data_IF_602857834568
#
_entry.id   IF_602857834568
#
_cell.length_a   1.000
_cell.length_b   1.000
_cell.length_c   1.000
_cell.angle_alpha   90.00
_cell.angle_beta   90.00
_cell.angle_gamma   90.00
#
_symmetry.space_group_name_H-M   'P 1'
#
loop_
_entity.id
_entity.type
_entity.pdbx_description
1 polymer ?
#
# COMPACT_ATOMS: atom_id res chain seq x y z
N UNK A 1 6.20 15.86 15.47
CA UNK A 1 6.33 16.13 14.10
C UNK A 1 8.21 16.01 13.69
N UNK A 2 8.90 16.99 13.89
CA UNK A 2 10.07 16.51 13.67
C UNK A 2 10.89 16.04 14.19
N UNK A 3 10.94 14.97 15.08
CA UNK A 3 11.32 13.40 14.93
C UNK A 3 10.56 12.55 14.46
N UNK A 4 9.47 12.59 14.27
CA UNK A 4 9.03 11.67 13.24
C UNK A 4 9.33 11.48 12.03
N UNK A 5 9.73 13.11 11.23
CA UNK A 5 9.83 12.86 10.08
C UNK A 5 11.28 12.39 9.87
N UNK A 6 12.14 12.68 11.07
CA UNK A 6 13.62 12.31 10.72
C UNK A 6 13.91 10.99 11.06
N UNK A 7 12.59 9.32 11.83
CA UNK A 7 12.88 8.40 11.32
C UNK A 7 13.28 8.00 10.33
N UNK A 8 12.25 8.49 8.94
CA UNK A 8 12.59 8.14 7.81
C UNK A 8 13.78 8.54 6.73
N UNK A 9 14.53 9.56 7.64
CA UNK A 9 15.67 9.75 7.33
C UNK A 9 17.23 9.08 8.26
N UNK A 10 16.82 8.11 9.12
CA UNK A 10 17.77 7.70 9.86
C UNK A 10 17.79 6.59 8.50
N UNK A 11 19.63 6.37 8.10
CA UNK A 11 20.04 5.46 7.54
C UNK A 11 20.43 3.93 8.09
N UNK A 12 19.76 2.98 7.88
CA UNK A 12 20.22 1.69 7.94
C UNK A 12 21.02 1.25 8.18
N UNK A 13 22.25 2.22 7.54
CA UNK A 13 23.72 1.86 7.63
C UNK A 13 24.22 2.72 8.86
N UNK A 14 23.46 3.41 9.89
CA UNK A 14 24.18 4.01 11.24
C UNK A 14 24.38 2.26 12.23
N UNK A 15 23.79 1.63 12.00
CA UNK A 15 23.98 0.04 12.80
C UNK A 15 25.27 -0.69 11.63
N UNK A 16 25.66 -0.04 10.68
CA UNK A 16 26.60 -0.39 10.14
C UNK A 16 28.12 -0.35 10.42
N UNK A 17 28.16 1.46 11.10
CA UNK A 17 29.43 1.80 11.02
C UNK A 17 29.70 0.97 12.63
N UNK A 18 29.06 0.42 13.84
CA UNK A 18 29.75 -0.39 14.56
C UNK A 18 30.34 -1.55 14.19
N UNK A 19 29.80 -2.24 13.65
CA UNK A 19 30.11 -3.65 13.32
C UNK A 19 31.12 -3.72 12.14
N UNK A 20 31.57 -2.30 11.11
CA UNK A 20 32.71 -2.77 10.26
C UNK A 20 33.88 -2.38 10.44
N UNK A 21 34.01 -2.08 11.92
CA UNK A 21 35.69 -1.62 12.64
C UNK A 21 35.72 -3.07 13.14
N UNK A 22 34.97 -4.08 13.47
CA UNK A 22 35.35 -5.94 13.73
C UNK A 22 35.79 -6.36 12.57
N UNK A 23 35.66 -6.15 11.18
CA UNK A 23 35.91 -6.91 9.73
C UNK A 23 36.99 -6.66 9.57
N UNK A 24 38.30 -5.79 9.93
CA UNK A 24 38.72 -4.79 9.07
C UNK A 24 40.52 -5.92 9.71
N UNK A 25 40.56 -7.16 9.25
CA UNK A 25 41.53 -7.81 9.78
C UNK A 25 41.74 -8.99 9.22
N UNK A 26 42.22 -9.31 7.66
CA UNK A 26 42.30 -10.38 7.07
C UNK A 26 42.18 -10.18 5.41
N UNK A 27 43.40 -9.99 5.28
CA UNK A 27 43.45 -9.07 4.02
C UNK A 27 43.53 -10.68 2.85
N UNK A 28 42.80 -10.67 1.98
CA UNK A 28 43.43 -11.54 0.69
C UNK A 28 41.84 -11.14 -0.77
N UNK A 29 42.60 -10.57 -1.80
CA UNK A 29 42.49 -10.36 -2.83
C UNK A 29 41.73 -11.43 -3.47
N UNK A 30 40.47 -11.55 -3.46
CA UNK A 30 39.81 -11.88 -4.67
C UNK A 30 38.13 -10.82 -4.81
N UNK A 31 37.90 -10.77 -6.21
CA UNK A 31 36.69 -10.21 -6.79
C UNK A 31 35.71 -11.53 -6.27
N UNK A 32 34.76 -11.66 -5.00
CA UNK A 32 33.76 -11.80 -5.21
C UNK A 32 32.31 -11.09 -4.88
N UNK A 33 31.47 -11.56 -5.13
CA UNK A 33 30.06 -10.76 -5.33
C UNK A 33 29.72 -10.79 -4.00
N UNK A 34 29.58 -9.28 -3.20
CA UNK A 34 29.45 -9.13 -2.06
C UNK A 34 28.19 -9.57 -1.33
N UNK A 35 27.37 -10.47 -1.53
CA UNK A 35 26.34 -11.30 -1.31
C UNK A 35 26.77 -11.94 0.54
N UNK A 36 26.32 -11.23 1.28
CA UNK A 36 26.43 -11.61 2.88
C UNK A 36 25.46 -12.35 2.68
N UNK A 37 26.05 -13.81 3.39
CA UNK A 37 25.14 -14.76 3.54
C UNK A 37 23.85 -14.08 5.08
N UNK A 38 22.87 -14.44 5.14
CA UNK A 38 22.14 -13.56 5.79
C UNK A 38 21.94 -14.72 7.53
N UNK A 39 22.62 -15.61 7.34
CA UNK A 39 23.22 -16.69 8.31
C UNK A 39 24.43 -16.24 9.02
N UNK A 40 25.32 -15.24 8.77
CA UNK A 40 26.53 -14.33 9.27
C UNK A 40 26.04 -13.68 10.16
N UNK A 41 25.11 -12.89 9.75
CA UNK A 41 24.89 -11.77 10.28
C UNK A 41 24.37 -12.07 12.26
N UNK A 42 24.89 -11.14 12.72
CA UNK A 42 25.18 -11.35 14.40
C UNK A 42 23.74 -11.16 14.92
N UNK A 43 22.99 -12.22 16.02
CA UNK A 43 21.65 -11.49 16.02
C UNK A 43 21.37 -10.47 17.15
N UNK A 44 22.84 -9.63 17.58
CA UNK A 44 22.30 -7.92 17.79
C UNK A 44 21.82 -7.28 16.47
N UNK A 45 22.67 -7.63 15.91
CA UNK A 45 22.36 -6.62 13.79
C UNK A 45 21.04 -7.16 13.63
N UNK A 46 20.48 -8.07 13.61
CA UNK A 46 18.94 -8.61 13.47
C UNK A 46 18.29 -7.72 13.95
N UNK A 47 18.49 -7.66 15.40
CA UNK A 47 17.26 -7.22 16.36
C UNK A 47 17.69 -5.57 16.14
N UNK A 48 18.78 -5.12 15.79
CA UNK A 48 18.91 -3.14 15.68
C UNK A 48 17.94 -3.15 14.56
N UNK A 49 18.29 -3.98 13.42
CA UNK A 49 17.45 -3.86 11.86
C UNK A 49 15.69 -3.78 11.75
N UNK A 50 15.72 -5.29 12.95
CA UNK A 50 14.26 -4.93 13.32
C UNK A 50 13.72 -3.88 13.84
N UNK A 51 14.01 -3.64 14.84
CA UNK A 51 13.93 -2.46 16.27
C UNK A 51 13.59 -1.05 14.81
N UNK A 52 14.39 -0.97 14.22
CA UNK A 52 14.62 0.41 13.09
C UNK A 52 12.84 0.47 12.37
N UNK A 53 12.80 -1.03 11.81
CA UNK A 53 11.39 -1.37 10.74
C UNK A 53 10.37 -0.90 11.57
N UNK A 54 10.28 -1.23 12.94
CA UNK A 54 9.11 -1.18 13.66
C UNK A 54 9.11 0.67 13.97
N UNK A 55 9.98 0.81 14.48
CA UNK A 55 10.11 2.79 14.25
C UNK A 55 9.41 2.97 13.27
N UNK A 56 10.15 2.88 12.14
CA UNK A 56 9.69 3.41 10.79
C UNK A 56 8.31 3.09 10.39
N UNK A 57 7.92 1.81 10.65
CA UNK A 57 6.31 1.35 10.58
C UNK A 57 5.44 2.42 11.12
N UNK A 58 5.53 2.14 12.95
CA UNK A 58 4.76 3.38 13.82
C UNK A 58 5.07 4.71 12.98
N UNK A 59 6.41 5.39 12.64
CA UNK A 59 5.94 6.65 12.60
C UNK A 59 5.23 6.46 10.95
N UNK A 60 5.17 5.89 9.87
CA UNK A 60 4.32 6.22 9.12
C UNK A 60 3.02 5.75 9.53
N UNK A 61 2.09 5.12 10.14
CA UNK A 61 1.00 5.28 11.01
C UNK A 61 0.53 6.27 11.31
N UNK A 62 1.25 6.63 12.35
CA UNK A 62 1.27 7.60 13.46
C UNK A 62 1.29 9.39 12.40
N UNK A 63 1.67 9.25 11.15
CA UNK A 63 1.37 10.58 10.32
C UNK A 63 0.06 10.56 9.58
N UNK A 64 -0.58 9.19 9.43
CA UNK A 64 -1.75 8.92 8.48
C UNK A 64 -2.48 9.59 9.84
N UNK A 65 -2.60 8.99 11.34
CA UNK A 65 -3.27 9.17 12.51
C UNK A 65 -3.32 10.95 12.43
N UNK A 66 -2.07 11.26 12.96
CA UNK A 66 -1.81 12.94 13.22
C UNK A 66 -2.81 13.79 12.36
N UNK A 67 -2.55 13.36 11.02
CA UNK A 67 -3.06 14.50 10.49
C UNK A 67 -4.39 14.27 10.18
N UNK A 68 -5.23 13.47 10.31
CA UNK A 68 -7.24 12.67 10.77
C UNK A 68 -7.61 13.41 12.20
N UNK A 69 -6.70 13.34 13.06
CA UNK A 69 -6.86 14.10 14.59
C UNK A 69 -6.57 15.43 14.26
N UNK A 70 -5.82 16.34 13.67
CA UNK A 70 -4.88 17.45 14.02
C UNK A 70 -5.96 18.39 12.87
N UNK A 71 -6.20 17.46 11.82
CA UNK A 71 -6.94 18.29 10.78
C UNK A 71 -5.92 19.26 10.11
N UNK A 72 -6.42 20.93 10.30
CA UNK A 72 -5.72 21.86 9.62
C UNK A 72 -4.56 22.26 10.33
N UNK A 73 -4.35 21.53 11.49
CA UNK A 73 -3.37 22.19 12.22
C UNK A 73 -1.71 21.39 11.67
N UNK A 74 -2.66 20.13 10.35
CA UNK A 74 -1.33 19.31 9.95
C UNK A 74 -0.72 20.10 9.01
N UNK A 75 -1.83 20.82 7.91
CA UNK A 75 -1.50 21.14 6.59
C UNK A 75 0.12 21.72 6.22
N UNK A 76 0.68 22.41 7.01
CA UNK A 76 2.02 23.19 7.13
C UNK A 76 2.91 21.79 6.74
N UNK A 77 2.56 20.65 7.36
CA UNK A 77 3.67 19.38 7.04
C UNK A 77 3.29 18.89 5.98
N UNK A 78 1.92 18.37 5.14
CA UNK A 78 1.30 17.36 4.44
C UNK A 78 2.15 17.44 3.67
N UNK A 79 2.91 18.04 2.68
CA UNK A 79 3.40 18.04 1.51
C UNK A 79 5.02 17.52 1.65
N UNK A 80 5.53 17.59 3.20
CA UNK A 80 6.48 16.78 3.36
C UNK A 80 6.42 15.41 3.76
N UNK A 81 5.60 15.60 4.57
CA UNK A 81 4.98 14.25 5.11
C UNK A 81 4.77 12.84 3.76
N UNK A 82 3.86 13.80 2.75
CA UNK A 82 3.79 12.83 1.82
C UNK A 82 4.82 12.70 0.60
N UNK A 83 5.52 13.25 0.61
CA UNK A 83 7.58 12.79 0.13
C UNK A 83 7.91 11.86 0.91
N UNK A 84 8.16 12.15 2.03
CA UNK A 84 8.58 11.04 3.02
C UNK A 84 7.70 9.64 3.22
N UNK A 85 6.55 9.74 2.69
CA UNK A 85 5.67 8.11 2.98
C UNK A 85 6.01 7.68 1.65
N UNK A 86 5.92 8.76 0.33
CA UNK A 86 6.19 7.95 -0.79
C UNK A 86 7.74 7.44 -0.68
N UNK A 87 8.06 7.79 -0.52
CA UNK A 87 9.91 7.28 -0.24
C UNK A 87 10.09 5.80 0.36
N UNK A 88 8.71 5.78 1.32
CA UNK A 88 8.93 4.23 1.62
C UNK A 88 8.13 3.28 1.07
N UNK A 89 7.02 3.51 0.39
CA UNK A 89 5.85 2.50 -0.19
C UNK A 89 6.92 1.69 -1.04
N UNK A 90 8.41 2.09 -1.46
CA UNK A 90 8.90 0.53 -1.85
C UNK A 90 10.07 -0.07 -0.85
N UNK A 91 9.94 0.26 0.42
CA UNK A 91 10.71 -0.20 1.88
C UNK A 91 10.33 -2.19 1.38
N UNK A 92 11.87 -2.87 1.70
CA UNK A 92 11.87 -4.06 1.71
C UNK A 92 11.24 -4.52 3.15
N UNK A 93 10.95 -3.87 3.72
CA UNK A 93 9.64 -4.34 5.13
C UNK A 93 7.92 -4.07 4.77
N UNK A 94 7.64 -5.15 4.22
CA UNK A 94 6.36 -4.80 4.31
C UNK A 94 5.43 -3.75 5.50
N UNK A 95 5.54 -4.57 6.52
CA UNK A 95 4.79 -3.20 7.48
C UNK A 95 5.26 -1.87 7.38
N UNK A 96 6.54 -1.03 6.86
CA UNK A 96 6.30 -0.18 6.40
C UNK A 96 5.43 0.38 5.28
N UNK A 97 5.78 -0.67 3.84
CA UNK A 97 4.62 -0.12 3.10
C UNK A 97 3.33 0.10 3.21
N UNK A 98 2.69 -1.46 4.12
CA UNK A 98 1.60 -1.21 4.29
C UNK A 98 1.18 0.23 4.82
N UNK A 99 1.98 0.08 6.02
CA UNK A 99 1.61 1.50 7.11
C UNK A 99 1.14 3.00 6.44
N UNK A 100 2.66 3.02 5.07
CA UNK A 100 2.60 4.10 4.00
C UNK A 100 1.23 4.24 3.52
N UNK A 101 1.01 3.57 2.99
CA UNK A 101 -0.14 3.28 1.88
C UNK A 101 -1.31 4.23 2.39
N UNK A 102 -1.69 2.98 3.80
CA UNK A 102 -2.54 3.86 4.75
C UNK A 102 -2.81 4.87 4.83
N UNK A 103 -1.87 5.39 5.22
CA UNK A 103 -1.38 6.73 5.81
C UNK A 103 -1.74 7.90 4.14
N UNK A 104 -1.26 7.47 3.31
CA UNK A 104 -0.92 8.29 2.09
C UNK A 104 -3.12 8.28 1.62
N UNK A 105 -3.52 7.10 1.51
CA UNK A 105 -4.82 7.33 1.33
C UNK A 105 -5.64 8.07 2.30
N UNK A 106 -5.11 8.04 3.40
CA UNK A 106 -6.12 8.70 5.03
C UNK A 106 -5.78 10.38 4.45
N UNK A 107 -4.65 10.65 3.99
CA UNK A 107 -3.87 12.12 3.79
C UNK A 107 -4.89 12.64 2.87
N UNK A 108 -5.34 11.88 1.54
CA UNK A 108 -6.35 12.23 0.18
C UNK A 108 -7.62 12.65 1.24
N UNK A 109 -7.93 11.47 2.15
CA UNK A 109 -9.63 11.27 2.10
C UNK A 109 -9.75 12.11 3.52
N UNK A 110 -8.78 12.73 4.14
CA UNK A 110 -8.93 13.44 5.54
C UNK A 110 -8.51 15.27 4.86
N UNK A 111 -8.18 15.24 4.13
CA UNK A 111 -7.96 16.62 3.03
C UNK A 111 -8.97 17.02 2.07
N UNK A 112 -10.32 15.45 1.73
CA UNK A 112 -10.75 16.00 1.00
C UNK A 112 -12.35 16.02 2.06
N UNK A 113 -12.49 15.86 3.30
CA UNK A 113 -12.98 15.74 4.23
C UNK A 113 -12.76 17.58 5.36
N UNK A 114 -11.85 18.14 4.66
CA UNK A 114 -11.36 19.60 5.28
C UNK A 114 -11.79 20.75 4.55
N UNK A 115 -11.68 20.15 3.01
CA UNK A 115 -11.95 20.74 1.56
C UNK A 115 -13.92 21.14 1.73
N UNK A 116 -14.87 22.31 1.63
CA UNK A 116 -16.13 22.57 1.72
C UNK A 116 -16.74 22.15 0.53
N UNK A 117 -16.31 21.05 -0.34
CA UNK A 117 -16.84 20.29 -1.66
C UNK A 117 -18.74 19.80 -1.18
N UNK A 118 -19.05 19.55 -2.42
CA UNK A 118 -20.26 19.32 -2.61
C UNK A 118 -20.02 17.97 -2.17
N UNK A 119 -21.41 17.31 -1.71
CA UNK A 119 -21.04 15.75 -1.65
C UNK A 119 -21.02 15.23 -3.18
N UNK A 120 -20.62 14.13 -3.57
CA UNK A 120 -20.76 13.19 -4.43
C UNK A 120 -22.10 12.33 -4.61
N UNK A 121 -22.14 12.01 -5.78
CA UNK A 121 -23.90 11.13 -6.09
C UNK A 121 -22.97 10.50 -7.20
N UNK A 122 -23.35 8.89 -6.73
CA UNK A 122 -22.79 7.55 -7.50
C UNK A 122 -23.08 8.33 -8.78
N UNK A 123 -22.25 7.68 -9.60
CA UNK A 123 -22.28 7.70 -11.39
C UNK A 123 -22.12 9.34 -11.68
N UNK A 124 -22.24 10.43 -11.33
CA UNK A 124 -22.39 11.80 -11.52
C UNK A 124 -20.24 11.91 -11.83
N UNK A 125 -19.95 11.55 -12.82
CA UNK A 125 -18.62 11.48 -13.16
C UNK A 125 -17.97 13.33 -13.65
N UNK A 126 -19.86 13.62 -14.30
CA UNK A 126 -19.52 15.28 -14.42
C UNK A 126 -19.67 16.21 -13.31
N UNK A 127 -20.17 15.77 -12.28
CA UNK A 127 -20.75 17.25 -11.91
C UNK A 127 -20.04 17.32 -10.43
N UNK A 128 -19.13 16.75 -10.02
CA UNK A 128 -18.37 16.52 -8.52
C UNK A 128 -16.97 16.27 -9.54
N UNK A 129 -16.26 17.46 -9.34
CA UNK A 129 -14.26 17.73 -9.41
C UNK A 129 -13.86 17.34 -7.90
N UNK A 130 -13.01 17.06 -7.56
CA UNK A 130 -12.39 17.36 -6.49
C UNK A 130 -11.65 18.48 -6.23
N UNK A 131 -12.08 18.61 -5.28
CA UNK A 131 -11.41 20.04 -4.39
C UNK A 131 -9.82 19.90 -5.20
N UNK A 132 -9.24 21.48 -5.65
CA UNK A 132 -8.02 21.84 -6.57
C UNK A 132 -7.21 20.78 -5.53
N UNK A 133 -6.77 21.08 -4.20
CA UNK A 133 -6.00 20.80 -3.68
C UNK A 133 -6.26 18.74 -3.21
N UNK A 134 -6.78 18.48 -3.16
CA UNK A 134 -7.33 17.17 -3.07
C UNK A 134 -6.68 16.67 -4.63
N UNK A 135 -7.12 17.21 -5.52
CA UNK A 135 -6.72 16.76 -6.21
C UNK A 135 -5.17 16.47 -7.23
N UNK A 136 -4.54 17.57 -7.05
CA UNK A 136 -2.94 17.90 -6.58
C UNK A 136 -2.28 17.09 -5.99
N UNK A 137 -2.75 16.64 -4.57
CA UNK A 137 -2.11 15.25 -3.77
C UNK A 137 -2.54 13.87 -4.50
N UNK A 138 -3.74 14.25 -4.52
CA UNK A 138 -3.70 12.47 -5.29
C UNK A 138 -3.19 12.56 -7.01
N UNK A 139 -2.90 13.50 -7.62
CA UNK A 139 -2.08 12.95 -8.43
C UNK A 139 -0.69 12.79 -8.49
N UNK A 140 0.07 13.11 -7.07
CA UNK A 140 1.08 12.61 -6.89
C UNK A 140 0.92 11.45 -6.17
N UNK A 141 0.29 11.07 -5.34
CA UNK A 141 0.24 9.94 -4.32
C UNK A 141 -0.12 8.68 -5.44
N UNK A 142 -1.27 9.05 -6.52
CA UNK A 142 -2.00 7.66 -6.77
C UNK A 142 -0.73 7.07 -7.88
N UNK A 143 0.38 7.57 -8.63
CA UNK A 143 0.88 6.96 -9.13
C UNK A 143 1.86 5.98 -8.14
N UNK A 144 2.44 6.59 -6.72
CA UNK A 144 3.53 5.90 -6.36
C UNK A 144 2.42 4.59 -5.77
N UNK A 145 1.47 4.91 -5.50
CA UNK A 145 0.20 3.93 -5.25
C UNK A 145 0.49 2.19 -6.30
N UNK A 146 -0.13 2.69 -7.16
CA UNK A 146 -0.14 1.67 -8.51
C UNK A 146 1.18 1.01 -8.36
N UNK A 147 2.31 1.77 -8.40
CA UNK A 147 3.63 1.14 -8.57
C UNK A 147 3.85 -0.02 -7.44
N UNK A 148 3.87 0.71 -6.15
CA UNK A 148 4.03 -0.04 -5.35
C UNK A 148 3.02 -1.58 -5.17
N UNK A 149 1.93 -1.32 -5.61
CA UNK A 149 0.65 -2.42 -5.74
C UNK A 149 0.91 -3.39 -6.90
N UNK A 150 1.21 -3.11 -8.29
CA UNK A 150 1.64 -4.07 -9.18
C UNK A 150 3.22 -4.30 -9.01
N UNK A 151 3.81 -4.38 -7.85
CA UNK A 151 4.67 -5.10 -7.54
C UNK A 151 5.15 -5.86 -6.07
N UNK A 152 3.11 -5.07 -5.14
CA UNK A 152 3.83 -5.89 -3.91
C UNK A 152 3.27 -7.58 -3.82
N UNK A 153 4.35 -8.07 -3.31
CA UNK A 153 4.75 -9.52 -3.08
C UNK A 153 3.81 -9.87 -1.82
N UNK A 154 3.53 -9.01 -1.16
CA UNK A 154 3.10 -9.42 0.77
C UNK A 154 1.33 -9.33 0.65
N UNK A 155 1.32 -10.61 0.87
CA UNK A 155 -0.53 -10.65 0.72
C UNK A 155 -1.07 -9.43 1.92
N UNK A 156 -0.42 -9.05 3.26
CA UNK A 156 -1.52 -8.17 4.23
C UNK A 156 -0.69 -6.55 3.96
N UNK A 157 -0.34 -6.20 2.29
CA UNK A 157 -0.01 -5.04 2.00
C UNK A 157 -0.59 -4.51 1.00
N UNK A 158 -1.18 -6.04 0.24
CA UNK A 158 -2.14 -6.16 -0.75
C UNK A 158 -3.53 -5.51 -0.19
N UNK A 159 -4.18 -6.64 0.61
CA UNK A 159 -4.87 -6.28 1.34
C UNK A 159 -5.10 -5.13 2.00
N UNK A 160 -4.14 -4.21 2.62
CA UNK A 160 -4.13 -2.87 2.76
C UNK A 160 -4.28 -1.92 1.48
N UNK A 161 -3.45 -1.89 0.69
CA UNK A 161 -4.04 -0.93 -0.48
C UNK A 161 -5.16 -1.72 -1.19
N UNK A 162 -6.03 -2.98 -1.32
CA UNK A 162 -7.49 -2.77 -1.47
C UNK A 162 -8.59 -1.97 -0.73
N UNK A 163 -7.88 -2.21 0.67
CA UNK A 163 -9.07 -1.66 1.45
C UNK A 163 -8.97 -0.11 1.54
N UNK A 164 -7.92 0.49 1.85
CA UNK A 164 -7.40 1.63 1.86
C UNK A 164 -8.14 2.36 0.73
N UNK A 165 -7.67 2.01 -0.20
CA UNK A 165 -8.89 2.05 -1.72
C UNK A 165 -10.21 2.76 -1.59
N UNK A 166 -10.64 1.34 -1.64
CA UNK A 166 -12.01 1.33 -1.73
C UNK A 166 -12.69 2.13 -0.39
N UNK A 167 -11.78 2.64 0.67
CA UNK A 167 -12.55 3.65 1.88
C UNK A 167 -12.40 4.61 1.17
N UNK A 168 -11.30 5.24 1.00
CA UNK A 168 -10.87 6.53 -0.04
C UNK A 168 -11.83 6.76 -1.04
N UNK A 169 -11.80 6.05 -2.00
CA UNK A 169 -13.46 6.00 -3.10
C UNK A 169 -14.25 6.39 -2.35
N UNK A 170 -15.40 5.78 -1.21
CA UNK A 170 -15.96 5.67 -0.76
C UNK A 170 -16.53 7.26 -0.43
N UNK A 171 -15.17 7.79 0.15
CA UNK A 171 -15.44 9.22 0.92
C UNK A 171 -15.06 10.14 -0.35
N UNK A 172 -14.75 10.26 -1.13
CA UNK A 172 -13.89 10.94 -2.22
C UNK A 172 -14.92 11.70 -3.62
N UNK A 173 -15.41 9.84 -3.86
CA UNK A 173 -16.41 9.98 -5.01
C UNK A 173 -15.49 9.37 -6.02
N UNK A 174 -16.48 10.03 -7.37
CA UNK A 174 -15.60 9.44 -8.68
C UNK A 174 -14.59 10.48 -8.84
N UNK A 175 -14.59 11.40 -8.21
CA UNK A 175 -13.26 12.29 -8.91
C UNK A 175 -12.14 12.06 -8.65
N UNK A 176 -11.90 11.15 -7.27
CA UNK A 176 -10.85 10.37 -7.15
C UNK A 176 -9.87 9.61 -8.16
N UNK A 177 -10.70 8.43 -8.94
CA UNK A 177 -10.54 7.79 -9.96
C UNK A 177 -9.95 8.71 -11.26
N UNK A 178 -9.56 9.26 -11.87
CA UNK A 178 -9.50 9.39 -13.10
C UNK A 178 -9.54 8.89 -14.40
N UNK A 179 -9.91 9.16 -15.31
CA UNK A 179 -10.23 7.87 -16.27
C UNK A 179 -8.79 6.76 -16.51
N UNK A 180 -7.75 7.24 -16.39
CA UNK A 180 -6.20 7.01 -16.38
C UNK A 180 -6.08 5.44 -15.54
N UNK A 181 -6.46 5.89 -14.82
CA UNK A 181 -6.50 4.78 -13.30
C UNK A 181 -7.26 3.66 -13.28
N UNK A 182 -8.70 3.32 -14.05
CA UNK A 182 -9.50 3.09 -14.20
C UNK A 182 -9.44 1.32 -14.49
N UNK A 183 -8.65 1.76 -15.74
CA UNK A 183 -8.24 0.39 -16.27
C UNK A 183 -7.32 -0.32 -15.50
N UNK A 184 -5.70 0.06 -15.41
CA UNK A 184 -5.14 -0.21 -14.21
C UNK A 184 -5.37 -0.81 -12.98
N UNK A 185 -6.52 -0.17 -12.31
CA UNK A 185 -7.25 -0.77 -11.06
C UNK A 185 -7.91 -2.08 -11.07
N UNK A 186 -8.67 -2.05 -12.09
CA UNK A 186 -9.13 -3.49 -12.58
C UNK A 186 -8.60 -4.22 -13.19
N UNK A 187 -7.18 -4.14 -13.80
CA UNK A 187 -6.18 -5.32 -13.90
C UNK A 187 -5.62 -6.14 -12.69
N UNK A 188 -5.15 -5.10 -11.88
CA UNK A 188 -4.53 -5.23 -10.64
C UNK A 188 -5.55 -6.38 -9.53
N UNK A 189 -6.68 -5.69 -9.79
CA UNK A 189 -8.07 -6.65 -9.19
C UNK A 189 -8.20 -7.79 -9.40
N UNK A 190 -8.34 -7.75 -10.96
CA UNK A 190 -8.38 -9.25 -11.68
C UNK A 190 -7.53 -10.27 -11.37
N UNK A 191 -6.22 -9.44 -11.05
CA UNK A 191 -5.09 -10.77 -10.79
C UNK A 191 -5.17 -11.30 -9.75
N UNK A 192 -5.45 -10.51 -8.48
CA UNK A 192 -6.11 -10.86 -6.96
C UNK A 192 -7.07 -12.05 -7.78
N UNK A 193 -8.54 -11.85 -8.06
CA UNK A 193 -9.56 -12.52 -8.07
C UNK A 193 -9.02 -13.56 -9.02
N UNK A 194 -8.22 -13.71 -9.94
CA UNK A 194 -7.75 -14.71 -10.72
C UNK A 194 -6.49 -15.43 -9.83
N UNK A 195 -6.00 -15.05 -8.53
CA UNK A 195 -4.96 -15.87 -7.40
C UNK A 195 -3.52 -16.01 -8.58
N UNK A 196 -3.65 -14.71 -9.62
CA UNK A 196 -2.19 -13.84 -10.06
C UNK A 196 -1.37 -13.25 -10.15
N UNK A 197 -2.14 -12.20 -8.67
CA UNK A 197 -1.35 -11.40 -8.18
C UNK A 197 0.31 -11.79 -7.40
N UNK A 198 1.31 -10.86 -7.68
CA UNK A 198 2.79 -11.41 -7.39
C UNK A 198 2.69 -11.75 -5.49
N UNK A 199 1.50 -11.03 -4.83
CA UNK A 199 1.77 -11.26 -3.22
C UNK A 199 0.80 -12.50 -2.95
N UNK A 200 0.19 -13.34 -3.76
CA UNK A 200 -0.71 -14.63 -4.09
C UNK A 200 0.63 -15.88 -4.78
N UNK A 201 1.93 -15.36 -5.21
CA UNK A 201 2.93 -16.52 -5.94
C UNK A 201 3.45 -16.95 -5.01
N UNK A 202 3.68 -17.77 -4.23
CA UNK A 202 4.87 -18.27 -3.57
C UNK A 202 5.82 -19.16 -4.60
N UNK A 203 7.19 -18.46 -4.76
CA UNK A 203 7.67 -19.31 -5.53
C UNK A 203 8.47 -20.75 -4.53
N UNK A 204 8.58 -20.78 -3.50
CA UNK A 204 9.03 -22.05 -2.40
C UNK A 204 7.84 -23.11 -2.09
N UNK A 205 6.80 -22.80 -2.22
CA UNK A 205 5.35 -23.82 -1.87
C UNK A 205 5.64 -25.22 -3.14
N UNK A 206 6.04 -25.93 -2.40
CA UNK A 206 5.10 -27.29 -3.06
C UNK A 206 4.08 -27.45 -3.02
N UNK A 207 3.18 -27.97 -4.38
CA UNK A 207 1.71 -27.33 -4.52
C UNK A 207 1.17 -28.19 -3.05
N UNK A 208 1.70 -28.83 -2.31
CA UNK A 208 0.87 -30.23 -1.69
C UNK A 208 0.76 -29.50 -0.26
N UNK A 209 1.45 -28.16 0.06
CA UNK A 209 1.17 -27.69 1.58
C UNK A 209 0.51 -26.31 1.85
N UNK A 210 -0.52 -26.12 1.22
CA UNK A 210 -1.30 -25.20 1.53
C UNK A 210 -1.60 -25.44 3.34
N UNK A 211 -0.68 -24.15 3.90
CA UNK A 211 -0.98 -24.16 5.63
C UNK A 211 -2.43 -23.42 5.34
N UNK A 212 -3.69 -23.82 6.73
CA UNK A 212 -4.96 -23.30 6.84
C UNK A 212 -4.51 -21.93 7.23
N UNK A 213 -3.24 -20.99 7.68
CA UNK A 213 -3.13 -19.53 7.84
C UNK A 213 -2.65 -18.98 6.58
N UNK A 214 -2.27 -19.30 5.41
CA UNK A 214 -2.16 -19.25 3.97
C UNK A 214 -3.49 -19.23 3.47
N UNK A 215 -4.47 -20.15 3.63
CA UNK A 215 -5.93 -20.09 2.79
C UNK A 215 -6.87 -19.20 3.93
N UNK A 216 -6.23 -18.41 4.76
CA UNK A 216 -7.56 -17.43 5.66
C UNK A 216 -7.06 -16.15 5.18
N UNK A 217 -5.77 -15.92 5.07
CA UNK A 217 -4.97 -14.66 4.30
C UNK A 217 -5.45 -14.73 3.07
N UNK A 218 -5.67 -15.64 2.34
CA UNK A 218 -6.08 -15.17 0.83
C UNK A 218 -8.04 -14.92 0.58
N UNK A 219 -7.94 -15.76 1.67
CA UNK A 219 -9.38 -15.33 1.94
C UNK A 219 -9.79 -13.62 2.04
N UNK A 220 -8.87 -13.55 2.79
CA UNK A 220 -9.04 -11.64 3.05
C UNK A 220 -8.88 -10.85 1.88
N UNK A 221 -7.77 -11.53 1.75
CA UNK A 221 -7.18 -10.76 -0.07
C UNK A 221 -8.38 -10.39 -0.84
N UNK A 222 -9.47 -11.69 -0.94
CA UNK A 222 -10.31 -11.91 -2.23
C UNK A 222 -11.43 -11.12 -2.12
N UNK A 223 -11.51 -11.32 -0.55
CA UNK A 223 -12.63 -9.82 -0.33
C UNK A 223 -12.45 -8.81 -0.25
N UNK A 224 -11.16 -8.25 0.06
CA UNK A 224 -10.70 -7.37 0.13
C UNK A 224 -10.55 -6.39 -1.48
N UNK A 225 -10.12 -7.66 -2.17
CA UNK A 225 -10.81 -6.93 -3.66
C UNK A 225 -11.63 -6.88 -4.41
N UNK A 226 -12.43 -7.76 -3.92
CA UNK A 226 -14.43 -7.83 -3.74
C UNK A 226 -14.72 -6.72 -3.49
N UNK A 227 -14.75 -6.02 -2.18
CA UNK A 227 -14.90 -5.08 -1.79
C UNK A 227 -14.54 -3.57 -3.05
N UNK A 228 -12.99 -3.73 -2.86
CA UNK A 228 -12.75 -2.63 -3.81
C UNK A 228 -13.86 -2.78 -5.20
N UNK A 229 -13.59 -3.55 -6.04
CA UNK A 229 -15.14 -3.76 -6.99
C UNK A 229 -16.02 -3.23 -6.41
N UNK A 230 -16.91 -3.69 -5.26
CA UNK A 230 -18.06 -2.86 -4.67
C UNK A 230 -17.62 -1.66 -4.89
N UNK A 231 -16.53 -0.71 -4.55
CA UNK A 231 -16.75 0.63 -4.24
C UNK A 231 -16.36 1.69 -5.94
N UNK A 232 -15.76 0.19 -6.25
CA UNK A 232 -15.52 1.31 -7.91
C UNK A 232 -17.44 1.06 -8.88
N UNK A 233 -18.30 -0.31 -8.73
CA UNK A 233 -18.97 0.12 -9.35
C UNK A 233 -20.17 1.22 -8.15
N UNK A 234 -19.86 1.28 -7.48
CA UNK A 234 -20.86 1.97 -6.49
C UNK A 234 -20.50 3.96 -7.13
N UNK A 235 -19.16 4.14 -7.11
CA UNK A 235 -18.74 5.20 -7.61
C UNK A 235 -19.07 6.08 -8.65
N UNK A 236 -18.72 4.67 -9.89
CA UNK A 236 -18.82 5.01 -11.01
C UNK A 236 -19.75 4.47 -11.77
N UNK A 237 -20.66 3.48 -11.50
CA UNK A 237 -21.86 3.22 -12.01
C UNK A 237 -21.83 2.85 -13.60
N UNK A 238 -22.70 4.09 -14.19
CA UNK A 238 -22.45 3.69 -15.84
C UNK A 238 -21.06 3.39 -16.09
N UNK A 239 -20.40 3.86 -15.76
CA UNK A 239 -18.97 4.21 -17.02
C UNK A 239 -18.10 2.89 -16.24
N UNK A 240 -18.42 2.19 -14.80
CA UNK A 240 -17.81 0.91 -14.33
C UNK A 240 -18.40 -0.49 -15.24
N UNK A 241 -19.67 -0.28 -15.83
CA UNK A 241 -20.81 -1.06 -16.68
C UNK A 241 -19.42 -2.01 -17.57
N UNK A 242 -18.53 -1.60 -18.81
CA UNK A 242 -17.92 -2.47 -19.45
C UNK A 242 -16.54 -3.37 -18.66
N UNK A 243 -15.95 -2.27 -17.36
CA UNK A 243 -14.89 -3.04 -16.64
C UNK A 243 -15.71 -4.07 -15.85
N UNK A 244 -17.11 -4.58 -15.67
CA UNK A 244 -17.89 -4.94 -14.50
C UNK A 244 -18.24 -6.19 -15.49
N UNK A 245 -18.31 -6.58 -16.55
CA UNK A 245 -18.05 -7.40 -17.57
C UNK A 245 -17.06 -8.41 -17.04
N UNK A 246 -15.21 -8.33 -16.90
CA UNK A 246 -14.59 -8.94 -16.65
C UNK A 246 -14.79 -9.49 -15.34
N UNK A 247 -15.40 -8.65 -14.15
CA UNK A 247 -15.55 -9.42 -12.99
C UNK A 247 -16.62 -10.47 -12.71
N UNK A 248 -17.40 -9.88 -13.43
CA UNK A 248 -19.09 -11.15 -12.91
C UNK A 248 -18.65 -12.42 -13.22
N UNK A 249 -17.76 -12.85 -14.33
CA UNK A 249 -17.72 -14.91 -13.96
C UNK A 249 -17.11 -15.10 -12.54
N UNK A 250 -15.99 -14.33 -12.24
CA UNK A 250 -15.14 -14.25 -11.01
C UNK A 250 -16.45 -14.35 -9.98
N UNK A 251 -17.03 -13.30 -9.75
CA UNK A 251 -18.07 -12.77 -8.84
C UNK A 251 -18.81 -14.40 -8.85
N UNK A 252 -19.55 -14.59 -9.91
CA UNK A 252 -20.74 -15.85 -10.15
C UNK A 252 -20.02 -17.00 -9.71
N UNK A 253 -18.85 -17.34 -9.75
CA UNK A 253 -18.31 -18.32 -9.93
C UNK A 253 -17.91 -18.64 -7.92
N UNK A 254 -17.49 -17.54 -7.25
CA UNK A 254 -17.04 -17.65 -6.12
C UNK A 254 -18.54 -17.45 -4.81
N UNK A 255 -19.59 -17.48 -5.58
CA UNK A 255 -20.95 -17.64 -4.99
C UNK A 255 -21.33 -18.86 -5.28
N UNK A 256 -20.94 -19.66 -6.40
CA UNK A 256 -21.40 -20.78 -6.59
C UNK A 256 -20.69 -21.96 -5.29
N UNK A 257 -19.33 -21.74 -5.23
CA UNK A 257 -18.74 -22.53 -4.23
C UNK A 257 -18.99 -22.41 -2.87
N UNK A 258 -20.38 -21.73 -2.42
CA UNK A 258 -20.79 -21.50 -0.61
C UNK A 258 -21.84 -22.56 -0.51
N UNK A 259 -22.09 -23.40 -2.20
CA UNK A 259 -23.28 -24.61 -1.60
C UNK A 259 -22.51 -26.12 -1.96
N UNK A 260 -21.03 -26.38 -1.58
CA UNK A 260 -20.95 -27.41 -1.50
C UNK A 260 -20.41 -28.14 -0.26
#
# INVERSE_FOLDING_TARGET
MPKMLASFSQSEHEGMDDGAAALSYGGGADEDDGFVDMEELSPSFLNVSTAVAIEKEVAADSLGELFQYTRGAFLPYLEKATEELIGVTTHFYQGIRKSAVASLFTFISTLHALCDSPAWVPGDTNGVQLDPNVEKIAQVIMPAIMETWEAEDDRTAAIEICQSFASCLNKCGPGLISPQWIDPTCELTLLILEKKAPSQIDPEADEDEETEDSSEYESVLISAAMDLVGAMAYVLCYTFMTPMRQFMPLLCKSVSFKHL
#
